data_IF_131814546182
#
_entry.id   IF_131814546182
#
_cell.length_a   1.000
_cell.length_b   1.000
_cell.length_c   1.000
_cell.angle_alpha   90.00
_cell.angle_beta   90.00
_cell.angle_gamma   90.00
#
_symmetry.space_group_name_H-M   'P 1'
#
loop_
_entity.id
_entity.type
_entity.pdbx_description
1 polymer ?
#
# COMPACT_ATOMS: atom_id res chain seq x y z
N UNK A 1 -22.26 -22.77 5.44
CA UNK A 1 -20.71 -22.14 5.49
C UNK A 1 -19.18 -22.49 4.86
N UNK A 2 -19.26 -23.84 4.63
CA UNK A 2 -18.26 -24.38 4.14
C UNK A 2 -17.80 -23.41 2.74
N UNK A 3 -18.67 -23.41 1.73
CA UNK A 3 -18.75 -22.43 0.78
C UNK A 3 -18.36 -21.42 0.68
N UNK A 4 -18.96 -20.57 1.62
CA UNK A 4 -18.27 -18.90 2.56
C UNK A 4 -17.02 -19.19 2.71
N UNK A 5 -16.39 -19.90 3.49
CA UNK A 5 -15.31 -20.21 4.20
C UNK A 5 -14.19 -20.38 2.80
N UNK A 6 -14.48 -21.26 1.81
CA UNK A 6 -13.73 -21.22 0.94
C UNK A 6 -13.70 -20.04 -0.65
N UNK A 7 -14.94 -19.54 -0.37
CA UNK A 7 -15.17 -17.70 -1.18
C UNK A 7 -13.99 -17.27 -0.27
N UNK A 8 -13.93 -17.07 1.02
CA UNK A 8 -13.04 -16.06 1.67
C UNK A 8 -11.18 -16.50 1.89
N UNK A 9 -11.30 -17.33 1.78
CA UNK A 9 -9.91 -18.31 1.74
C UNK A 9 -9.40 -19.54 0.82
N UNK A 10 -9.96 -19.18 -0.52
CA UNK A 10 -9.88 -19.71 -1.48
C UNK A 10 -8.06 -20.09 -1.59
N UNK A 11 -7.62 -21.11 -2.30
CA UNK A 11 -6.14 -20.91 -1.89
C UNK A 11 -5.20 -19.90 -2.74
N UNK A 12 -4.81 -18.84 -2.06
CA UNK A 12 -4.54 -17.29 -2.98
C UNK A 12 -2.93 -18.00 -3.11
N UNK A 13 -2.82 -17.08 -4.47
CA UNK A 13 -1.28 -17.41 -5.08
C UNK A 13 -0.94 -16.47 -4.00
N UNK A 14 0.71 -16.88 -3.67
CA UNK A 14 1.45 -16.10 -3.51
C UNK A 14 1.55 -14.72 -4.05
N UNK A 15 1.40 -14.36 -4.88
CA UNK A 15 1.48 -12.71 -5.34
C UNK A 15 0.39 -12.12 -4.76
N UNK A 16 -1.03 -13.04 -4.96
CA UNK A 16 -2.01 -12.28 -4.17
C UNK A 16 -2.14 -11.95 -2.86
N UNK A 17 -1.14 -12.95 -2.16
CA UNK A 17 -1.67 -12.77 -0.53
C UNK A 17 -0.16 -11.59 -0.66
N UNK A 18 1.05 -11.37 -1.10
CA UNK A 18 1.57 -10.09 -1.21
C UNK A 18 1.65 -8.92 -1.65
N UNK A 19 0.38 -8.58 -2.95
CA UNK A 19 -0.10 -7.71 -3.28
C UNK A 19 -1.26 -7.17 -2.49
N UNK A 20 -2.32 -8.46 -1.78
CA UNK A 20 -2.96 -7.70 -0.70
C UNK A 20 -2.35 -7.24 0.54
N UNK A 21 -1.51 -7.67 1.09
CA UNK A 21 -0.75 -7.02 1.95
C UNK A 21 -0.41 -5.49 1.90
N UNK A 22 0.41 -5.30 1.12
CA UNK A 22 1.51 -4.19 0.03
C UNK A 22 0.24 -3.12 0.32
N UNK A 23 -1.00 -3.43 -0.47
CA UNK A 23 -2.13 -2.73 -0.65
C UNK A 23 -2.73 -2.45 0.85
N UNK A 24 -2.76 -3.21 1.85
CA UNK A 24 -2.98 -2.72 3.35
C UNK A 24 -2.12 -1.83 3.95
N UNK A 25 -0.52 -1.96 3.51
CA UNK A 25 0.71 -1.13 4.09
C UNK A 25 0.01 0.18 3.18
N UNK A 26 -0.15 0.71 2.06
CA UNK A 26 0.01 1.25 1.35
C UNK A 26 -1.53 2.09 1.87
N UNK A 27 -2.70 1.49 2.36
CA UNK A 27 -3.90 2.04 2.94
C UNK A 27 -3.84 2.48 4.25
N UNK A 28 -2.79 1.81 4.71
CA UNK A 28 -3.03 1.91 6.68
C UNK A 28 -1.91 3.45 6.60
N UNK A 29 -0.77 3.91 5.47
CA UNK A 29 0.09 5.03 5.50
C UNK A 29 -0.99 6.22 5.04
N UNK A 30 -1.53 5.74 3.68
CA UNK A 30 -2.14 6.94 3.81
C UNK A 30 -3.26 7.90 5.01
N UNK A 31 -3.97 9.27 4.59
CA UNK A 31 -4.34 9.79 5.55
C UNK A 31 -5.82 9.18 5.51
N UNK A 32 -6.48 8.69 6.81
CA UNK A 32 -7.91 8.58 6.68
C UNK A 32 -8.48 9.06 6.25
N UNK A 33 -9.80 8.95 5.57
CA UNK A 33 -10.65 9.96 4.90
C UNK A 33 -10.72 10.87 3.54
N UNK A 34 -9.13 10.63 3.24
CA UNK A 34 -8.88 11.34 1.80
C UNK A 34 -9.62 10.80 0.51
N UNK A 35 -10.23 11.37 -0.64
CA UNK A 35 -10.00 10.35 -1.80
C UNK A 35 -9.51 9.68 -2.22
N UNK A 36 -8.04 10.05 -1.87
CA UNK A 36 -7.18 9.38 -2.41
C UNK A 36 -7.41 7.96 -1.68
N UNK A 37 -7.52 7.76 -0.28
CA UNK A 37 -7.91 6.64 0.62
C UNK A 37 -9.09 5.81 -0.51
N UNK A 38 -10.04 6.04 -0.28
CA UNK A 38 -11.51 5.53 -0.86
C UNK A 38 -10.80 4.93 -2.41
N UNK A 39 -10.05 5.81 -3.24
CA UNK A 39 -9.36 5.21 -4.24
C UNK A 39 -8.49 3.76 -4.02
N UNK A 40 -8.05 3.92 -3.17
CA UNK A 40 -7.06 2.67 -3.10
C UNK A 40 -8.11 1.66 -2.51
N UNK A 41 -8.97 1.75 -1.42
CA UNK A 41 -9.90 0.62 -1.08
C UNK A 41 -10.54 0.12 -2.40
N UNK A 42 -11.61 1.21 -3.23
CA UNK A 42 -11.87 0.85 -4.40
C UNK A 42 -11.41 -0.37 -5.21
N UNK A 43 -9.67 0.09 -5.40
CA UNK A 43 -8.62 -1.04 -6.32
C UNK A 43 -8.49 -2.39 -5.63
N UNK A 44 -8.71 -2.08 -4.23
CA UNK A 44 -8.43 -3.15 -3.36
C UNK A 44 -9.89 -4.51 -3.30
N UNK A 45 -10.67 -3.96 -3.38
CA UNK A 45 -12.32 -4.23 -3.53
C UNK A 45 -12.59 -4.78 -5.38
N UNK A 46 -12.26 -4.65 -5.78
CA UNK A 46 -11.76 -4.37 -7.83
C UNK A 46 -10.73 -5.66 -7.82
N UNK A 47 -9.88 -5.51 -6.70
CA UNK A 47 -8.96 -6.77 -7.42
C UNK A 47 -8.73 -8.03 -6.53
N UNK A 48 -9.33 -8.06 -5.65
CA UNK A 48 -10.44 -9.51 -5.07
C UNK A 48 -9.31 -9.79 -3.60
N UNK A 49 -8.33 -8.45 -3.29
CA UNK A 49 -7.87 -9.13 -2.13
C UNK A 49 -8.24 -9.62 -1.12
N UNK A 50 -7.26 -10.80 -0.71
CA UNK A 50 -7.23 -11.35 0.42
C UNK A 50 -7.43 -10.55 2.03
N UNK A 51 -8.69 -10.74 2.02
CA UNK A 51 -8.83 -10.03 3.40
C UNK A 51 -8.33 -9.82 4.61
N UNK A 52 -7.68 -11.14 4.89
CA UNK A 52 -7.14 -11.33 6.55
C UNK A 52 -5.62 -10.38 5.64
N UNK A 53 -5.22 -10.53 4.74
CA UNK A 53 -4.00 -10.01 4.08
C UNK A 53 -3.92 -8.69 4.37
N UNK A 54 -5.36 -8.16 3.60
CA UNK A 54 -5.26 -6.79 3.81
C UNK A 54 -5.34 -5.67 5.04
N UNK A 55 -6.03 -6.34 6.12
CA UNK A 55 -5.79 -6.41 7.71
C UNK A 55 -4.48 -6.45 8.43
N UNK A 56 -4.24 -7.20 8.08
CA UNK A 56 -2.65 -7.26 8.51
C UNK A 56 -2.08 -6.40 8.20
N UNK A 57 -1.87 -6.02 6.63
CA UNK A 57 -0.85 -4.99 6.18
C UNK A 57 -1.40 -3.36 6.52
N UNK A 58 -2.87 -3.33 6.32
CA UNK A 58 -3.28 -2.03 7.32
C UNK A 58 -2.97 -1.49 8.08
N UNK A 59 -3.00 -2.72 9.50
CA UNK A 59 -2.21 -2.57 11.23
C UNK A 59 -0.78 -2.37 10.51
N UNK A 60 -0.05 -3.10 10.15
CA UNK A 60 1.30 -3.09 9.62
C UNK A 60 1.55 -1.18 9.06
N UNK A 61 0.53 -0.97 8.55
CA UNK A 61 0.64 0.32 7.67
C UNK A 61 0.49 1.88 8.42
N UNK A 62 -0.43 1.52 9.62
CA UNK A 62 -0.82 2.65 10.74
C UNK A 62 -0.01 2.55 11.28
N UNK A 63 0.96 1.53 12.06
CA UNK A 63 2.51 1.62 12.90
C UNK A 63 3.54 2.11 12.02
N UNK A 64 3.58 2.32 10.86
CA UNK A 64 4.87 2.50 10.32
C UNK A 64 4.26 3.73 10.05
N UNK A 65 3.40 4.31 9.81
CA UNK A 65 2.81 6.14 9.73
C UNK A 65 3.54 6.94 10.95
N UNK A 66 3.11 5.69 11.69
CA UNK A 66 3.89 6.56 13.31
C UNK A 66 4.95 7.06 12.84
N UNK A 67 5.95 5.88 12.44
CA UNK A 67 7.13 5.70 12.58
C UNK A 67 8.06 6.49 11.41
N UNK A 68 7.58 7.07 10.29
CA UNK A 68 7.84 7.60 9.48
C UNK A 68 6.91 8.92 9.04
N UNK A 69 6.16 9.30 10.02
CA UNK A 69 5.90 10.81 10.24
C UNK A 69 6.62 11.70 9.93
N UNK A 70 7.63 12.16 10.62
CA UNK A 70 8.55 13.06 10.27
C UNK A 70 9.15 12.75 8.72
N UNK A 71 9.26 12.27 8.09
CA UNK A 71 9.78 11.61 6.98
C UNK A 71 8.86 12.22 6.02
N UNK A 72 7.38 12.70 5.90
CA UNK A 72 6.28 12.23 5.03
C UNK A 72 6.41 14.44 4.69
N UNK A 73 6.81 15.29 5.29
CA UNK A 73 6.54 16.62 4.96
C UNK A 73 7.76 17.04 4.19
N UNK A 74 9.07 16.66 4.57
CA UNK A 74 10.33 16.95 3.91
C UNK A 74 10.42 16.10 2.27
N UNK A 75 10.10 15.05 2.78
CA UNK A 75 9.94 14.11 0.84
C UNK A 75 9.15 14.46 0.12
N UNK A 76 7.69 15.48 0.28
CA UNK A 76 6.98 15.42 -0.05
C UNK A 76 6.73 17.33 -0.68
N UNK A 77 7.90 18.27 0.02
CA UNK A 77 8.02 19.26 -0.56
C UNK A 77 9.69 19.05 -1.34
N UNK A 78 10.09 18.42 -1.27
CA UNK A 78 11.11 17.51 -2.15
C UNK A 78 10.88 17.79 -3.73
N UNK A 79 9.80 16.47 -3.71
CA UNK A 79 9.13 16.04 -4.63
C UNK A 79 7.94 17.30 -5.78
N UNK A 80 7.99 18.48 -4.82
CA UNK A 80 7.24 19.61 -5.06
C UNK A 80 8.18 20.59 -5.85
N UNK A 81 8.79 20.79 -4.96
CA UNK A 81 10.33 21.53 -5.73
C UNK A 81 10.77 21.12 -6.46
N UNK A 82 11.44 19.79 -7.17
CA UNK A 82 11.83 19.36 -8.01
C UNK A 82 11.30 19.80 -9.29
N UNK A 83 10.03 20.06 -9.45
CA UNK A 83 9.46 20.35 -10.91
C UNK A 83 8.28 21.51 -10.73
N UNK A 84 8.70 22.38 -9.98
CA UNK A 84 7.58 23.35 -9.77
C UNK A 84 6.44 23.74 -10.96
N UNK A 85 6.89 24.05 -12.24
CA UNK A 85 6.44 24.12 -12.97
C UNK A 85 5.27 23.15 -13.51
N UNK A 86 5.63 21.80 -13.78
CA UNK A 86 4.88 20.80 -13.80
C UNK A 86 4.12 20.40 -12.84
N UNK A 87 4.03 20.96 -11.34
CA UNK A 87 3.38 20.40 -10.67
C UNK A 87 2.14 21.41 -10.47
N UNK A 88 2.61 22.84 -10.47
CA UNK A 88 1.43 23.85 -10.85
C UNK A 88 0.98 23.84 -11.90
N UNK A 89 1.09 23.47 -12.66
CA UNK A 89 0.30 22.74 -14.17
C UNK A 89 -0.42 21.99 -13.88
N UNK A 90 -0.24 20.51 -12.85
CA UNK A 90 -1.22 19.48 -12.81
C UNK A 90 -1.92 19.79 -11.92
N UNK A 91 -1.31 20.46 -10.54
CA UNK A 91 -2.21 20.74 -9.84
C UNK A 91 -3.68 21.54 -10.40
N UNK A 92 -3.60 22.67 -11.07
CA UNK A 92 -4.42 23.16 -11.75
C UNK A 92 -5.14 22.73 -12.12
N UNK A 93 -5.61 21.77 -12.46
CA UNK A 93 -6.51 20.70 -13.01
C UNK A 93 -7.98 20.31 -11.96
N UNK A 94 -8.84 20.77 -12.21
CA UNK A 94 -9.59 20.78 -11.22
C UNK A 94 -10.15 19.40 -10.64
N UNK A 95 -9.85 17.93 -10.83
CA UNK A 95 -10.18 17.21 -10.66
C UNK A 95 -8.76 16.28 -9.59
N UNK A 96 -7.65 16.99 -10.00
CA UNK A 96 -6.43 17.41 -8.92
C UNK A 96 -6.13 17.86 -7.73
N UNK A 97 -6.82 19.25 -7.91
CA UNK A 97 -7.11 20.02 -6.69
C UNK A 97 -8.00 19.48 -5.70
N UNK A 98 -8.85 18.64 -5.95
CA UNK A 98 -9.75 17.91 -4.84
C UNK A 98 -8.64 16.68 -3.73
N UNK A 99 -7.50 16.35 -4.53
CA UNK A 99 -6.81 15.60 -3.91
C UNK A 99 -5.79 16.18 -2.63
N UNK A 100 -5.43 17.27 -2.90
CA UNK A 100 -4.41 18.30 -2.34
C UNK A 100 -3.65 17.96 -2.20
N UNK A 101 -2.95 17.37 -3.44
CA UNK A 101 -1.30 17.11 -3.64
C UNK A 101 -0.98 18.39 -3.50
N UNK A 102 -1.10 19.41 -3.39
CA UNK A 102 -0.26 20.58 -3.13
C UNK A 102 0.19 20.63 -1.99
N UNK A 103 -0.34 20.16 -0.86
CA UNK A 103 0.27 20.05 0.60
C UNK A 103 1.43 18.82 0.87
N UNK A 104 2.25 19.50 1.21
CA UNK A 104 4.08 18.65 1.39
C UNK A 104 3.34 17.02 2.23
N UNK A 105 3.00 17.39 3.20
CA UNK A 105 3.06 16.17 4.04
C UNK A 105 1.96 15.18 3.27
N UNK A 106 0.90 15.51 2.25
CA UNK A 106 -0.12 14.70 1.64
C UNK A 106 0.40 13.87 0.80
N UNK A 107 1.54 14.78 -0.75
CA UNK A 107 1.86 14.09 -1.45
C UNK A 107 3.18 13.59 -0.95
N UNK A 108 4.16 13.69 0.24
CA UNK A 108 5.33 12.86 0.72
C UNK A 108 4.66 11.64 1.75
N UNK A 109 3.26 11.26 1.87
CA UNK A 109 2.58 10.34 2.67
C UNK A 109 2.28 9.45 1.39
N UNK A 110 1.79 10.00 0.24
CA UNK A 110 1.59 9.39 -0.84
C UNK A 110 2.75 8.61 -1.37
N UNK A 111 4.02 9.50 -1.45
CA UNK A 111 4.76 8.52 -2.03
C UNK A 111 5.66 7.68 -1.33
N UNK A 112 5.66 8.12 0.34
CA UNK A 112 6.49 6.99 0.83
C UNK A 112 5.51 6.04 0.98
N UNK A 113 4.40 5.90 1.00
CA UNK A 113 2.79 4.93 1.09
C UNK A 113 3.30 3.75 -0.23
N UNK A 114 3.03 4.48 -1.28
CA UNK A 114 3.74 3.76 -2.24
C UNK A 114 5.13 3.33 -2.56
N UNK A 115 5.93 4.13 -1.97
CA UNK A 115 7.43 3.29 -2.31
C UNK A 115 7.06 1.94 -1.02
N UNK A 116 6.65 2.21 0.43
CA UNK A 116 7.12 1.85 1.21
C UNK A 116 6.16 -0.20 0.34
N UNK A 117 4.82 -0.01 -0.36
CA UNK A 117 4.03 -0.83 -0.25
C UNK A 117 5.13 -1.63 -1.11
N UNK A 118 5.43 -0.96 -2.06
CA UNK A 118 6.23 -2.24 -3.19
C UNK A 118 7.71 -2.18 -2.74
N UNK A 119 8.25 -2.25 -1.61
CA UNK A 119 9.16 -2.92 -1.06
C UNK A 119 8.85 -3.58 -0.16
N UNK A 120 7.95 -3.73 0.69
CA UNK A 120 6.77 -4.74 1.01
C UNK A 120 6.52 -5.88 0.56
N UNK A 121 6.07 -5.24 -0.59
CA UNK A 121 5.30 -6.33 -1.96
C UNK A 121 6.49 -7.13 -2.20
N UNK A 122 7.49 -6.78 -2.50
CA UNK A 122 9.21 -7.54 -2.81
C UNK A 122 9.42 -8.00 -1.78
N UNK A 123 10.00 -7.66 -0.64
CA UNK A 123 10.00 -8.55 0.78
C UNK A 123 9.36 -9.98 1.20
N UNK A 124 7.87 -9.99 0.78
CA UNK A 124 6.65 -10.78 1.11
C UNK A 124 6.81 -11.38 -0.38
N UNK A 125 6.62 -11.20 -1.27
CA UNK A 125 6.71 -12.21 -2.37
C UNK A 125 8.10 -13.19 -2.59
N UNK A 126 9.34 -12.49 -2.25
CA UNK A 126 10.42 -13.51 -2.03
C UNK A 126 10.57 -14.06 -0.92
N UNK A 127 9.67 -13.85 0.50
CA UNK A 127 9.53 -14.80 1.53
C UNK A 127 9.21 -15.96 1.22
N UNK A 128 7.57 -15.61 0.38
CA UNK A 128 7.18 -16.43 0.23
C UNK A 128 7.33 -17.77 -0.56
N UNK A 129 8.26 -17.23 -1.80
CA UNK A 129 8.29 -18.02 -3.10
C UNK A 129 9.66 -18.59 -2.88
N UNK A 130 10.55 -18.33 -2.35
CA UNK A 130 12.41 -18.82 -2.06
C UNK A 130 12.32 -19.13 -0.82
N UNK A 131 11.75 -18.79 0.53
CA UNK A 131 11.89 -19.45 1.80
C UNK A 131 11.20 -20.30 2.03
N UNK A 132 9.98 -20.16 2.60
CA UNK A 132 9.04 -21.43 2.54
C UNK A 132 9.10 -22.42 1.77
N UNK A 133 9.09 -22.76 0.54
CA UNK A 133 9.62 -24.15 -0.01
C UNK A 133 11.34 -24.67 0.17
N UNK A 134 11.93 -24.10 0.85
CA UNK A 134 13.30 -24.68 1.39
C UNK A 134 12.70 -25.14 2.46
N UNK A 135 12.00 -24.56 3.23
CA UNK A 135 11.46 -25.02 5.15
C UNK A 135 10.89 -26.19 4.64
N UNK A 136 9.73 -26.66 3.97
CA UNK A 136 9.22 -27.65 3.83
C UNK A 136 10.09 -29.09 3.62
N UNK A 137 10.96 -29.04 2.19
CA UNK A 137 11.76 -29.57 2.16
C UNK A 137 12.76 -29.98 3.17
N UNK A 138 13.06 -29.51 3.79
CA UNK A 138 13.66 -29.72 5.40
C UNK A 138 13.17 -30.40 6.45
N UNK A 139 11.74 -30.35 6.73
CA UNK A 139 10.84 -31.09 7.55
C UNK A 139 10.35 -32.60 6.77
N UNK A 140 10.34 -32.77 5.63
CA UNK A 140 10.23 -33.89 5.38
C UNK A 140 10.88 -35.19 4.95
N UNK A 141 12.56 -34.87 5.31
CA UNK A 141 13.75 -35.57 5.41
C UNK A 141 13.94 -36.25 6.96
#
# INVERSE_FOLDING_TARGET
MQKLIKFFWGNPSSMSIAASFAMGVTLGLCPLGTTIWFLILGLCLIFKTHILSLLTGLITGVFLRVILRSLFEPTGKMILLSNEVFWKRTLSKPVICYLNLNVGSIMGNMFIAILSGLIIFALIFITLNIILPKIKITRSI
#
